data_IF_571091816633
#
_entry.id   IF_571091816633
#
_cell.length_a   1.000
_cell.length_b   1.000
_cell.length_c   1.000
_cell.angle_alpha   90.00
_cell.angle_beta   90.00
_cell.angle_gamma   90.00
#
_symmetry.space_group_name_H-M   'P 1'
#
loop_
_entity.id
_entity.type
_entity.pdbx_description
1 polymer ?
#
# COMPACT_ATOMS: atom_id res chain seq x y z
N UNK A 1 -4.79 -1.94 -6.00
CA UNK A 1 -2.80 -2.01 -6.05
C UNK A 1 -3.10 -3.53 -4.93
N UNK A 2 -3.20 -3.30 -3.79
CA UNK A 2 -3.06 -4.24 -2.75
C UNK A 2 -3.28 -5.99 -3.01
N UNK A 3 -4.70 -6.39 -3.81
CA UNK A 3 -4.93 -7.48 -4.20
C UNK A 3 -4.05 -7.96 -5.81
N UNK A 4 -3.71 -6.45 -6.59
CA UNK A 4 -2.28 -6.97 -7.14
C UNK A 4 -1.04 -7.92 -6.74
N UNK A 5 -0.78 -7.36 -5.76
CA UNK A 5 0.75 -7.03 -4.96
C UNK A 5 0.62 -8.91 -4.62
N UNK A 6 -0.21 -9.23 -3.74
CA UNK A 6 -0.90 -10.44 -2.88
C UNK A 6 -0.94 -11.48 -4.04
N UNK A 7 -1.49 -11.27 -4.78
CA UNK A 7 -1.15 -12.17 -6.09
C UNK A 7 -0.03 -12.87 -6.66
N UNK A 8 0.91 -11.70 -6.88
CA UNK A 8 2.15 -12.01 -7.24
C UNK A 8 3.02 -12.34 -6.15
N UNK A 9 2.51 -11.96 -4.58
CA UNK A 9 3.22 -12.63 -3.63
C UNK A 9 2.86 -14.30 -3.22
N UNK A 10 2.06 -14.96 -4.06
CA UNK A 10 1.43 -15.77 -3.58
C UNK A 10 0.20 -16.00 -2.68
N UNK A 11 -0.52 -14.89 -2.20
CA UNK A 11 -1.53 -15.45 -1.54
C UNK A 11 -2.58 -14.55 -2.35
N UNK A 12 -3.59 -15.70 -3.36
CA UNK A 12 -4.77 -14.77 -3.90
C UNK A 12 -5.85 -14.97 -2.67
N UNK A 13 -6.03 -13.17 -1.94
CA UNK A 13 -7.32 -12.36 -1.33
C UNK A 13 -8.52 -13.43 -1.67
N UNK A 14 -9.13 -13.52 -2.76
CA UNK A 14 -10.54 -14.24 -3.42
C UNK A 14 -10.66 -15.47 -3.18
N UNK A 15 -9.52 -16.60 -3.14
CA UNK A 15 -9.72 -17.82 -2.18
C UNK A 15 -9.34 -18.12 -0.68
N UNK A 16 -8.48 -17.13 -0.40
CA UNK A 16 -8.72 -16.89 0.77
C UNK A 16 -9.22 -16.24 1.75
N UNK A 17 -10.59 -15.33 0.70
CA UNK A 17 -12.09 -14.93 1.68
C UNK A 17 -11.61 -13.57 2.21
N UNK A 18 -10.56 -13.04 1.43
CA UNK A 18 -9.77 -12.19 2.52
C UNK A 18 -10.33 -10.48 1.54
N UNK A 19 -11.05 -9.35 2.41
CA UNK A 19 -11.45 -8.61 2.08
C UNK A 19 -10.82 -7.21 2.50
N UNK A 20 -10.60 -6.53 1.47
CA UNK A 20 -9.91 -5.05 1.59
C UNK A 20 -10.71 -3.65 1.43
N UNK A 21 -10.60 -3.23 2.75
CA UNK A 21 -11.40 -2.34 3.25
C UNK A 21 -10.45 -0.90 2.82
N UNK A 22 -10.72 0.46 2.53
CA UNK A 22 -10.39 1.39 2.48
C UNK A 22 -10.81 2.05 3.77
N UNK A 23 -9.64 2.82 4.29
CA UNK A 23 -10.46 3.64 5.55
C UNK A 23 -10.68 5.00 5.81
N UNK A 24 -9.51 6.00 4.54
CA UNK A 24 -9.40 7.52 4.70
C UNK A 24 -9.27 7.61 5.62
N UNK A 25 -7.69 7.09 6.15
CA UNK A 25 -6.59 7.91 6.60
C UNK A 25 -6.65 7.35 8.33
N UNK A 26 -6.04 7.41 9.43
CA UNK A 26 -5.48 6.81 10.35
C UNK A 26 -6.66 6.90 11.51
N UNK A 27 -7.00 7.77 11.78
CA UNK A 27 -8.66 7.45 12.62
C UNK A 27 -9.25 6.92 12.56
N UNK A 28 -9.47 7.30 11.13
CA UNK A 28 -10.70 6.73 10.25
C UNK A 28 -10.88 5.13 10.29
N UNK A 29 -9.54 4.18 10.17
CA UNK A 29 -9.20 3.34 10.06
C UNK A 29 -9.35 2.82 11.09
N UNK A 30 -9.04 2.98 12.13
CA UNK A 30 -8.86 2.84 14.03
C UNK A 30 -10.44 3.12 14.61
N UNK A 31 -11.47 4.11 14.18
CA UNK A 31 -12.76 3.63 14.08
C UNK A 31 -13.59 2.99 13.25
N UNK A 32 -13.26 2.48 12.51
CA UNK A 32 -13.55 1.50 11.14
C UNK A 32 -13.33 -0.39 12.37
N UNK A 33 -11.78 -0.12 12.60
CA UNK A 33 -11.74 -1.27 13.47
C UNK A 33 -12.35 -1.63 14.91
N UNK A 34 -12.61 -0.72 15.74
CA UNK A 34 -13.49 -0.77 16.91
C UNK A 34 -14.91 -1.02 15.95
N UNK A 35 -15.05 -0.41 15.36
CA UNK A 35 -16.62 -0.94 14.74
C UNK A 35 -16.49 -2.33 14.43
N UNK A 36 -15.64 -3.04 13.44
CA UNK A 36 -16.05 -4.04 13.17
C UNK A 36 -15.14 -5.50 14.37
N UNK A 37 -14.27 -5.03 14.90
CA UNK A 37 -13.85 -5.60 16.30
C UNK A 37 -14.76 -6.51 17.01
N UNK A 38 -15.99 -5.57 17.09
CA UNK A 38 -17.15 -5.65 17.72
C UNK A 38 -18.33 -6.45 17.20
N UNK A 39 -18.66 -6.47 15.73
CA UNK A 39 -19.57 -6.84 14.76
C UNK A 39 -19.16 -8.08 14.15
N UNK A 40 -17.82 -8.48 13.94
CA UNK A 40 -17.34 -9.31 13.52
C UNK A 40 -16.85 -10.61 14.01
N UNK A 41 -16.87 -11.70 14.56
CA UNK A 41 -15.69 -12.60 14.97
C UNK A 41 -14.51 -13.05 13.46
N UNK A 42 -14.31 -12.30 12.55
CA UNK A 42 -13.38 -12.65 11.75
C UNK A 42 -12.14 -11.83 11.82
N UNK A 43 -10.83 -12.70 11.62
CA UNK A 43 -9.27 -12.01 12.15
C UNK A 43 -9.22 -10.41 10.90
N UNK A 44 -9.04 -9.30 11.76
CA UNK A 44 -8.54 -8.42 11.14
C UNK A 44 -7.23 -7.71 11.10
N UNK A 45 -6.99 -7.70 10.01
CA UNK A 45 -5.37 -7.48 9.73
C UNK A 45 -5.34 -5.78 9.11
N UNK A 46 -4.73 -4.89 9.98
CA UNK A 46 -4.56 -3.41 9.57
C UNK A 46 -3.47 -2.48 8.74
N UNK A 47 -3.21 -2.44 7.78
CA UNK A 47 -1.81 -1.63 7.44
C UNK A 47 -1.71 -0.18 7.64
N UNK A 48 -1.34 0.17 8.19
CA UNK A 48 -0.81 1.96 8.44
C UNK A 48 0.65 2.31 8.11
N UNK A 49 0.65 3.74 7.48
CA UNK A 49 1.52 4.63 7.25
C UNK A 49 2.59 4.93 8.44
N UNK A 50 3.49 5.44 8.26
CA UNK A 50 4.63 5.15 9.13
C UNK A 50 4.08 6.17 10.54
N UNK A 51 3.58 7.07 10.13
CA UNK A 51 2.81 8.34 10.89
C UNK A 51 2.12 7.72 12.20
N UNK A 52 1.25 6.98 12.23
CA UNK A 52 0.69 6.01 13.03
C UNK A 52 1.03 5.43 14.19
N UNK A 53 2.02 5.44 14.35
CA UNK A 53 3.06 4.59 15.16
C UNK A 53 2.14 5.54 16.68
N UNK A 54 2.15 7.00 16.61
CA UNK A 54 2.08 6.68 17.94
C UNK A 54 0.28 6.75 18.85
N UNK A 55 -0.62 6.53 17.62
CA UNK A 55 -1.65 6.39 17.63
C UNK A 55 -1.85 4.56 17.77
N UNK A 56 -0.93 3.59 17.72
CA UNK A 56 -0.69 2.18 17.51
C UNK A 56 -0.72 1.64 18.70
N UNK A 57 0.59 2.76 19.30
CA UNK A 57 1.50 2.10 20.59
C UNK A 57 -0.10 3.05 21.30
N UNK A 58 -0.67 4.27 21.67
CA UNK A 58 -2.07 4.46 22.53
C UNK A 58 -2.95 3.54 22.81
N UNK A 59 -3.25 3.03 21.66
CA UNK A 59 -4.74 1.94 21.64
C UNK A 59 -3.88 0.67 21.08
N UNK A 60 -3.19 -0.11 21.51
CA UNK A 60 -2.32 -1.66 20.86
C UNK A 60 -3.57 -2.17 22.19
N UNK A 61 -3.59 -2.09 23.32
CA UNK A 61 -4.44 -2.55 23.94
C UNK A 61 -5.97 -3.21 23.97
N UNK A 62 -6.75 -2.72 22.67
CA UNK A 62 -7.65 -2.83 22.17
C UNK A 62 -7.50 -3.83 21.09
N UNK A 63 -6.37 -4.30 20.80
CA UNK A 63 -6.37 -5.31 19.77
C UNK A 63 -6.57 -6.70 20.31
N UNK A 64 -7.50 -6.90 19.41
CA UNK A 64 -7.93 -8.60 19.85
C UNK A 64 -6.52 -9.38 19.60
N UNK A 65 -6.48 -10.89 20.34
CA UNK A 65 -5.16 -11.70 20.19
C UNK A 65 -5.38 -12.13 18.72
N UNK A 66 -6.63 -12.38 17.75
CA UNK A 66 -6.72 -12.81 16.56
C UNK A 66 -6.50 -11.55 15.36
N UNK A 67 -6.29 -10.64 16.01
CA UNK A 67 -6.36 -8.84 15.05
C UNK A 67 -4.46 -8.95 15.02
N UNK A 68 -4.24 -8.16 13.63
CA UNK A 68 -2.65 -7.82 13.67
C UNK A 68 -2.55 -6.43 13.22
N UNK A 69 -1.45 -5.71 13.27
CA UNK A 69 -0.98 -4.61 12.56
C UNK A 69 0.12 -4.44 11.77
N UNK A 70 0.11 -3.93 11.20
CA UNK A 70 1.88 -3.89 10.59
C UNK A 70 1.35 -2.26 10.12
N UNK A 71 2.92 -1.84 10.72
CA UNK A 71 2.97 -0.41 10.53
C UNK A 71 4.32 -0.33 9.63
N UNK A 72 4.22 0.28 8.00
CA UNK A 72 5.28 0.84 7.07
C UNK A 72 6.04 1.49 7.91
N UNK A 73 7.51 0.81 7.83
CA UNK A 73 8.47 1.34 8.51
C UNK A 73 9.22 2.61 8.11
N UNK A 74 8.73 3.42 7.05
CA UNK A 74 8.89 4.62 7.05
C UNK A 74 7.94 5.37 5.78
N UNK A 75 7.54 6.86 5.69
CA UNK A 75 6.80 7.68 5.27
C UNK A 75 5.79 6.67 5.42
N UNK A 76 4.83 6.91 3.73
CA UNK A 76 3.30 6.43 3.18
C UNK A 76 3.67 4.79 2.20
N UNK A 77 2.42 4.42 2.16
CA UNK A 77 2.33 3.12 1.00
C UNK A 77 3.04 3.50 -0.32
N UNK A 78 3.16 4.81 -0.79
CA UNK A 78 3.60 5.50 -2.05
C UNK A 78 5.34 4.66 -1.86
N UNK A 79 6.06 4.73 -0.60
CA UNK A 79 7.45 4.69 -0.22
C UNK A 79 8.12 3.09 -0.37
N UNK A 80 6.99 2.36 -0.01
CA UNK A 80 7.60 1.43 -0.21
C UNK A 80 7.65 0.58 -1.65
N UNK A 81 7.22 1.15 -3.01
CA UNK A 81 6.96 0.80 -4.27
C UNK A 81 8.32 0.68 -5.02
N UNK A 82 8.68 0.05 -5.67
CA UNK A 82 9.68 -0.16 -6.63
C UNK A 82 9.73 0.81 -7.64
N UNK A 83 10.88 1.76 -7.73
CA UNK A 83 11.07 2.40 -8.53
C UNK A 83 10.68 2.38 -10.11
N UNK A 84 11.15 1.01 -10.48
CA UNK A 84 10.86 0.69 -11.40
C UNK A 84 9.60 0.20 -11.77
N UNK A 85 8.83 -0.08 -11.52
CA UNK A 85 7.20 -0.50 -11.09
C UNK A 85 6.69 1.20 -11.36
N UNK A 86 6.81 2.03 -10.83
CA UNK A 86 6.51 3.28 -10.58
C UNK A 86 6.66 3.78 -11.84
N UNK A 87 8.07 3.83 -12.42
CA UNK A 87 8.23 4.28 -14.17
C UNK A 87 7.61 3.60 -15.28
N UNK A 88 7.70 2.22 -14.79
CA UNK A 88 7.05 1.25 -15.98
C UNK A 88 5.32 2.51 -15.76
N UNK A 89 4.84 1.85 -14.87
CA UNK A 89 3.15 2.65 -14.68
C UNK A 89 3.00 4.01 -15.12
N UNK A 90 3.96 4.59 -15.06
CA UNK A 90 3.57 6.27 -15.96
C UNK A 90 4.14 5.96 -16.85
N UNK A 91 5.02 5.59 -17.49
CA UNK A 91 5.55 5.38 -18.86
C UNK A 91 4.35 4.73 -19.72
N UNK A 92 4.03 3.62 -19.06
CA UNK A 92 2.70 3.15 -20.19
C UNK A 92 1.50 3.67 -20.11
N UNK A 93 1.38 4.31 -19.03
CA UNK A 93 0.19 5.51 -19.35
C UNK A 93 0.11 6.86 -19.70
N UNK A 94 1.22 7.41 -19.44
CA UNK A 94 1.74 9.13 -19.68
C UNK A 94 2.50 8.82 -21.43
N UNK A 95 3.20 7.98 -21.95
CA UNK A 95 4.36 7.53 -22.51
C UNK A 95 4.89 9.09 -23.70
N UNK A 96 3.03 8.69 -23.97
CA UNK A 96 2.58 9.62 -25.52
C UNK A 96 3.39 11.10 -25.05
N UNK A 97 3.10 11.94 -23.67
CA UNK A 97 2.76 13.30 -23.35
C UNK A 97 4.78 13.02 -22.34
N UNK A 98 5.43 12.26 -22.43
CA UNK A 98 6.91 12.04 -22.02
C UNK A 98 7.20 10.79 -20.99
N UNK A 99 8.37 10.51 -21.20
CA UNK A 99 8.67 9.63 -20.39
C UNK A 99 9.45 10.08 -19.12
N UNK A 100 9.64 9.12 -18.33
CA UNK A 100 10.06 9.32 -16.71
C UNK A 100 11.31 7.77 -16.70
N UNK A 101 12.34 8.48 -15.99
CA UNK A 101 13.69 6.97 -15.63
C UNK A 101 13.02 7.18 -14.19
N UNK A 102 14.22 6.28 -13.80
CA UNK A 102 14.53 5.92 -12.36
C UNK A 102 14.75 6.90 -11.29
N UNK A 103 15.79 7.93 -11.65
CA UNK A 103 16.01 8.84 -11.33
C UNK A 103 15.07 10.48 -10.87
N UNK A 104 13.95 10.08 -12.27
CA UNK A 104 13.05 10.94 -11.69
C UNK A 104 12.02 10.99 -10.60
N UNK A 105 12.04 9.88 -10.06
CA UNK A 105 10.81 9.15 -8.99
C UNK A 105 12.19 8.69 -7.85
N UNK A 106 13.23 8.76 -8.06
CA UNK A 106 14.17 8.61 -6.86
C UNK A 106 14.68 10.02 -6.28
N UNK A 107 14.37 10.11 -4.41
CA UNK A 107 14.96 11.46 -4.34
C UNK A 107 14.85 11.44 -2.32
N UNK A 108 14.84 12.54 -1.60
CA UNK A 108 14.94 13.08 -0.44
C UNK A 108 13.86 13.28 0.56
N UNK A 109 12.63 13.33 -0.54
CA UNK A 109 11.64 13.59 0.23
C UNK A 109 10.18 12.58 0.25
N UNK A 110 9.76 12.12 0.48
CA UNK A 110 8.31 10.73 0.40
C UNK A 110 7.95 10.89 -1.29
N UNK A 111 7.47 9.68 -1.26
CA UNK A 111 7.25 9.31 -2.85
C UNK A 111 6.24 10.02 -3.47
N UNK A 112 5.24 10.52 -2.56
CA UNK A 112 3.88 11.21 -3.13
C UNK A 112 4.50 12.60 -3.18
N UNK A 113 4.87 13.12 -2.57
CA UNK A 113 5.92 14.67 -3.09
C UNK A 113 6.38 14.54 -4.08
N UNK A 114 7.31 13.75 -4.62
CA UNK A 114 8.08 13.19 -5.74
C UNK A 114 7.05 13.31 -7.12
N UNK A 115 6.15 12.55 -6.55
CA UNK A 115 5.08 11.87 -7.96
C UNK A 115 4.53 13.28 -8.27
N UNK A 116 3.89 13.80 -6.86
CA UNK A 116 2.99 15.35 -7.25
C UNK A 116 4.09 16.34 -7.77
N UNK A 117 5.42 16.78 -7.50
CA UNK A 117 6.24 17.30 -8.55
C UNK A 117 6.53 16.95 -9.80
N UNK A 118 6.58 15.70 -10.17
CA UNK A 118 6.86 15.15 -11.07
C UNK A 118 5.45 15.03 -12.25
N UNK A 119 4.60 14.75 -11.62
CA UNK A 119 3.14 15.04 -12.69
C UNK A 119 3.26 16.45 -12.77
N UNK A 120 2.95 17.69 -12.32
CA UNK A 120 3.46 18.73 -12.39
C UNK A 120 4.80 18.96 -13.84
N UNK A 121 5.49 18.70 -13.02
CA UNK A 121 6.45 18.90 -13.93
C UNK A 121 6.90 18.81 -15.75
N UNK A 122 6.11 17.52 -15.58
CA UNK A 122 5.90 16.88 -16.94
C UNK A 122 4.42 17.13 -17.74
N UNK A 123 3.76 17.66 -17.18
CA UNK A 123 2.37 18.24 -17.36
C UNK A 123 1.54 16.88 -17.45
N UNK A 124 1.40 16.07 -16.98
CA UNK A 124 0.93 15.03 -16.47
C UNK A 124 -0.82 15.43 -15.95
N UNK A 125 -0.44 16.37 -15.38
CA UNK A 125 -1.51 16.87 -14.55
C UNK A 125 -1.70 17.26 -12.82
N UNK A 126 -2.56 16.64 -12.09
CA UNK A 126 -2.72 16.61 -10.45
C UNK A 126 -2.53 15.46 -10.50
N UNK A 127 -1.43 14.81 -9.80
CA UNK A 127 -1.10 13.69 -8.85
C UNK A 127 -2.52 13.28 -8.24
N UNK A 128 -3.17 12.39 -8.61
CA UNK A 128 -4.35 11.89 -7.91
C UNK A 128 -3.51 9.98 -7.12
N UNK A 129 -3.61 9.78 -6.22
CA UNK A 129 -3.19 8.49 -5.40
C UNK A 129 -4.08 7.45 -5.68
N UNK A 130 -5.33 7.44 -5.70
CA UNK A 130 -6.16 6.54 -5.64
C UNK A 130 -6.10 6.20 -7.80
N UNK A 131 -6.36 7.21 -8.46
CA UNK A 131 -5.86 6.59 -10.22
C UNK A 131 -4.75 5.91 -10.45
N UNK A 132 -3.20 6.45 -9.96
CA UNK A 132 -2.30 5.96 -9.75
C UNK A 132 -2.01 4.96 -9.16
N UNK A 133 -2.87 4.14 -8.21
CA UNK A 133 -2.77 3.07 -7.56
C UNK A 133 -3.87 2.07 -8.84
N UNK A 134 -5.02 2.26 -9.18
CA UNK A 134 -5.22 1.77 -10.73
C UNK A 134 -4.57 1.30 -11.52
N UNK A 135 -3.82 2.62 -12.29
CA UNK A 135 -2.56 2.18 -13.01
C UNK A 135 -1.64 1.19 -12.49
N UNK A 136 -0.92 1.33 -11.50
CA UNK A 136 0.21 0.52 -10.99
C UNK A 136 -0.54 -0.75 -10.88
N UNK A 137 -1.45 -0.66 -10.19
CA UNK A 137 -2.46 -2.33 -10.38
C UNK A 137 -2.33 -3.38 -11.65
N UNK A 138 -2.62 -2.45 -12.80
CA UNK A 138 -2.32 -3.00 -13.89
C UNK A 138 -1.18 -2.97 -14.53
N UNK A 139 0.16 -3.28 -13.95
CA UNK A 139 1.23 -3.23 -14.40
C UNK A 139 2.07 -3.93 -13.45
N UNK A 140 1.48 -4.25 -11.89
CA UNK A 140 2.62 -5.73 -11.22
C UNK A 140 2.03 -6.99 -12.09
N UNK A 141 3.09 -7.55 -12.27
CA UNK A 141 3.05 -8.95 -13.02
C UNK A 141 4.33 -10.18 -12.14
N UNK A 142 4.94 -9.58 -11.14
CA UNK A 142 5.68 -10.71 -10.77
C UNK A 142 6.15 -10.21 -9.31
N UNK A 143 7.12 -11.24 -8.34
CA UNK A 143 7.83 -10.59 -7.54
C UNK A 143 8.70 -9.73 -7.40
N UNK A 144 9.07 -9.83 -8.56
CA UNK A 144 9.84 -8.32 -8.75
C UNK A 144 9.41 -7.51 -9.08
N UNK A 145 8.20 -7.18 -9.50
CA UNK A 145 7.34 -5.99 -8.88
C UNK A 145 6.97 -5.53 -7.19
N UNK A 146 7.74 -6.40 -6.19
CA UNK A 146 7.72 -6.04 -4.90
C UNK A 146 8.89 -5.81 -4.18
N UNK A 147 8.97 -5.15 -3.27
CA UNK A 147 9.79 -4.42 -2.48
C UNK A 147 9.82 -5.38 -1.26
N UNK A 148 11.26 -5.17 -0.94
CA UNK A 148 11.60 -6.09 0.69
C UNK A 148 10.54 -5.75 1.67
N UNK A 149 9.81 -4.31 1.69
CA UNK A 149 9.12 -4.23 2.68
C UNK A 149 7.55 -5.11 2.38
N UNK A 150 7.29 -4.72 0.92
CA UNK A 150 6.14 -5.58 0.68
C UNK A 150 6.00 -6.59 0.56
N UNK A 151 7.38 -7.79 0.82
CA UNK A 151 7.54 -9.08 0.58
C UNK A 151 7.15 -9.41 2.26
N UNK A 152 8.01 -8.48 2.88
CA UNK A 152 7.84 -8.67 4.48
C UNK A 152 6.29 -8.48 4.79
N UNK A 153 5.55 -7.57 4.52
CA UNK A 153 4.30 -7.20 4.68
C UNK A 153 3.41 -8.64 4.24
N UNK A 154 3.54 -9.13 3.11
CA UNK A 154 3.05 -10.46 2.87
C UNK A 154 3.19 -11.37 3.60
N UNK A 155 4.56 -11.89 3.94
CA UNK A 155 4.82 -12.82 4.80
C UNK A 155 4.29 -12.65 6.00
N UNK A 156 4.21 -11.52 6.84
CA UNK A 156 3.37 -11.68 8.08
C UNK A 156 1.93 -12.08 7.62
N UNK A 157 1.64 -11.68 6.57
CA UNK A 157 -0.29 -11.52 6.40
C UNK A 157 -0.70 -13.21 6.63
N UNK A 158 0.22 -13.84 5.41
CA UNK A 158 0.84 -15.44 4.69
C UNK A 158 0.28 -15.96 6.33
N UNK A 159 1.75 -15.68 7.47
CA UNK A 159 1.61 -16.54 8.86
C UNK A 159 0.20 -16.12 9.51
N UNK A 160 -0.27 -15.92 9.38
CA UNK A 160 -2.00 -15.51 9.70
C UNK A 160 -3.27 -16.34 9.65
N UNK A 161 -2.89 -16.65 7.92
CA UNK A 161 -3.74 -17.16 6.96
C UNK A 161 -3.74 -18.77 7.56
N UNK A 162 -2.48 -19.29 7.75
CA UNK A 162 -2.01 -20.48 7.86
C UNK A 162 -2.15 -21.49 9.62
N UNK A 163 -2.62 -20.53 10.18
CA UNK A 163 -3.29 -20.85 11.69
C UNK A 163 -4.56 -21.95 11.38
#
# INVERSE_FOLDING_TARGET
MLPAFSKVAGIDFSENGIKVISSGGKNRLWRLYHKLSQEINLPIFMIFDSDAANLIESNRHFLRSTDDIYAISKGEFEDILPDKLICKAINKHYGLLGNITISDVTGKTGKAQILTDLFRIKGFGTFKKAEFAQILAGCIKSEADLSEELQELFKVLNSKLTK
#
